data_IF_932809775964
#
_entry.id   IF_932809775964
#
_cell.length_a   1.000
_cell.length_b   1.000
_cell.length_c   1.000
_cell.angle_alpha   90.00
_cell.angle_beta   90.00
_cell.angle_gamma   90.00
#
_symmetry.space_group_name_H-M   'P 1'
#
loop_
_entity.id
_entity.type
_entity.pdbx_description
1 polymer ?
#
# COMPACT_ATOMS: atom_id res chain seq x y z
N UNK A 1 4.02 -18.31 55.38
CA UNK A 1 4.96 -18.96 55.38
C UNK A 1 5.27 -18.88 53.74
N UNK A 2 5.86 -18.18 53.19
CA UNK A 2 6.98 -17.37 52.86
C UNK A 2 6.93 -15.98 51.94
N UNK A 3 6.78 -14.74 52.58
CA UNK A 3 8.30 -13.71 52.43
C UNK A 3 9.53 -14.09 51.81
N UNK A 4 9.53 -13.32 50.80
CA UNK A 4 10.85 -13.19 49.87
C UNK A 4 10.73 -11.70 49.52
N UNK A 5 11.30 -10.73 50.11
CA UNK A 5 11.80 -9.24 49.89
C UNK A 5 12.90 -9.09 49.46
N UNK A 6 13.14 -8.14 47.85
CA UNK A 6 13.75 -7.73 47.27
C UNK A 6 13.72 -6.06 47.10
N UNK A 7 15.34 -5.98 47.29
CA UNK A 7 15.92 -4.43 47.82
C UNK A 7 15.86 -3.44 46.30
N UNK A 8 15.54 -2.27 47.53
CA UNK A 8 15.78 -1.03 46.47
C UNK A 8 17.68 -0.63 46.05
N UNK A 9 18.01 -0.33 45.40
CA UNK A 9 19.53 0.14 44.97
C UNK A 9 19.51 1.86 44.68
N UNK A 10 19.43 2.62 45.26
CA UNK A 10 19.76 4.40 45.50
C UNK A 10 21.26 4.49 44.86
N UNK A 11 21.30 4.92 43.47
CA UNK A 11 22.75 5.06 43.22
C UNK A 11 22.84 7.24 43.15
N UNK A 12 23.87 7.64 43.67
CA UNK A 12 24.06 8.77 44.39
C UNK A 12 24.54 9.32 43.33
N UNK A 13 25.02 10.78 43.29
CA UNK A 13 25.39 11.36 41.99
C UNK A 13 27.15 11.78 42.91
N UNK A 14 28.15 11.59 42.09
CA UNK A 14 29.22 12.24 42.21
C UNK A 14 29.74 13.08 40.82
N UNK A 15 29.78 14.66 40.96
CA UNK A 15 30.53 15.64 40.69
C UNK A 15 31.34 16.30 41.67
N UNK A 16 32.64 16.37 41.86
CA UNK A 16 33.76 17.11 42.34
C UNK A 16 34.07 18.50 40.88
N UNK A 17 34.84 19.52 41.88
CA UNK A 17 34.91 20.33 41.16
C UNK A 17 36.14 21.17 40.67
N UNK A 18 36.09 21.62 40.01
CA UNK A 18 37.67 22.76 39.52
C UNK A 18 37.71 24.07 39.56
N UNK A 19 38.11 25.18 40.57
CA UNK A 19 38.44 26.41 40.64
C UNK A 19 40.16 26.48 40.68
N UNK A 20 41.00 27.05 40.06
CA UNK A 20 40.61 28.26 39.48
C UNK A 20 42.23 29.13 38.90
N UNK A 21 41.90 29.96 37.92
CA UNK A 21 42.63 31.33 37.63
C UNK A 21 44.27 30.92 37.46
N UNK A 22 44.72 31.50 36.10
CA UNK A 22 46.19 32.31 36.46
C UNK A 22 45.81 33.39 35.46
N UNK A 23 46.04 34.55 35.70
CA UNK A 23 45.73 35.96 34.32
C UNK A 23 47.20 36.08 33.92
N UNK A 24 47.58 36.83 32.66
CA UNK A 24 48.17 37.58 32.13
C UNK A 24 48.24 37.95 31.34
N UNK A 25 47.55 39.35 31.31
CA UNK A 25 47.81 40.11 29.90
C UNK A 25 48.79 40.53 29.12
N UNK A 26 48.63 41.21 27.76
CA UNK A 26 49.01 41.76 26.94
C UNK A 26 48.55 42.00 25.46
N UNK A 27 47.88 42.63 24.83
CA UNK A 27 47.07 43.33 23.97
C UNK A 27 47.80 43.51 22.55
N UNK A 28 47.82 44.15 21.63
CA UNK A 28 46.40 43.48 20.52
C UNK A 28 47.15 43.25 19.48
N UNK A 29 46.37 42.59 18.46
CA UNK A 29 46.58 42.53 16.91
C UNK A 29 45.38 41.93 16.32
N UNK A 30 44.17 42.68 15.69
CA UNK A 30 44.26 42.36 14.21
C UNK A 30 43.32 41.70 14.18
N UNK A 31 42.22 41.85 13.98
CA UNK A 31 40.71 41.06 13.12
C UNK A 31 41.06 39.71 12.16
N UNK A 32 40.51 38.54 12.18
CA UNK A 32 40.48 38.20 11.16
C UNK A 32 38.91 37.33 11.65
N UNK A 33 37.85 37.51 11.02
CA UNK A 33 36.72 36.60 10.93
C UNK A 33 36.74 35.09 10.73
N UNK A 34 36.47 34.18 11.15
CA UNK A 34 36.94 32.90 11.08
C UNK A 34 35.23 32.65 10.91
N UNK A 35 34.39 32.87 9.88
CA UNK A 35 32.81 32.66 9.43
C UNK A 35 33.09 31.35 8.57
N UNK A 36 32.57 30.10 10.18
CA UNK A 36 32.33 29.03 9.60
C UNK A 36 31.19 28.76 10.00
N UNK A 37 30.43 29.06 9.08
CA UNK A 37 29.19 28.68 8.69
C UNK A 37 28.88 27.11 8.16
N UNK A 38 28.90 26.40 10.11
CA UNK A 38 28.45 24.57 9.15
C UNK A 38 27.36 25.22 8.60
N UNK A 39 27.21 24.81 7.56
CA UNK A 39 26.12 24.32 6.63
C UNK A 39 25.73 23.28 7.40
N UNK A 40 24.42 23.15 7.92
CA UNK A 40 23.45 22.04 8.24
C UNK A 40 22.55 21.77 6.30
N UNK A 41 22.80 21.54 5.95
CA UNK A 41 22.66 20.36 5.08
C UNK A 41 21.26 19.58 5.42
N UNK A 42 20.23 20.09 6.03
CA UNK A 42 18.91 19.49 6.40
C UNK A 42 17.73 19.96 4.81
N UNK A 43 18.54 19.24 4.43
CA UNK A 43 17.58 18.84 3.04
C UNK A 43 16.31 17.62 3.62
N UNK A 44 15.48 18.14 4.84
CA UNK A 44 14.27 17.10 4.95
C UNK A 44 13.69 17.83 5.14
N UNK A 45 12.48 17.70 3.75
CA UNK A 45 11.00 17.52 3.81
C UNK A 45 10.56 17.43 5.79
N UNK A 46 9.54 17.45 5.58
CA UNK A 46 8.76 17.37 7.16
C UNK A 46 8.99 15.41 6.45
N UNK A 47 9.24 14.72 7.53
CA UNK A 47 9.69 13.16 7.40
C UNK A 47 8.08 13.08 7.65
N UNK A 48 7.45 11.58 6.89
CA UNK A 48 6.57 11.21 7.12
C UNK A 48 6.06 10.53 8.93
N UNK A 49 5.28 10.46 8.94
CA UNK A 49 5.21 9.41 10.77
C UNK A 49 4.97 8.59 10.21
N UNK A 50 4.73 7.85 9.08
CA UNK A 50 5.02 6.36 8.69
C UNK A 50 6.28 6.00 8.54
N UNK A 51 7.59 6.84 8.17
CA UNK A 51 8.76 6.76 8.28
C UNK A 51 9.37 6.74 9.67
N UNK A 52 8.94 7.61 10.93
CA UNK A 52 9.53 8.47 11.98
C UNK A 52 9.18 7.08 12.94
N UNK A 53 7.59 6.50 13.02
CA UNK A 53 6.94 6.83 13.97
C UNK A 53 6.65 4.74 14.35
N UNK A 54 6.83 4.18 15.64
CA UNK A 54 6.95 2.84 15.69
C UNK A 54 4.95 2.86 15.49
N UNK A 55 4.70 1.61 14.52
CA UNK A 55 2.88 1.76 15.03
C UNK A 55 2.69 1.08 16.04
N UNK A 56 1.86 2.12 17.31
CA UNK A 56 1.05 2.04 18.25
C UNK A 56 -0.13 0.98 18.01
N UNK A 57 -1.37 0.96 19.00
CA UNK A 57 -2.19 -0.22 18.84
C UNK A 57 -3.30 0.22 17.78
N UNK A 58 -3.98 -1.08 17.14
CA UNK A 58 -4.87 -0.64 16.60
C UNK A 58 -6.17 0.20 16.76
N UNK A 59 -6.60 1.14 15.84
CA UNK A 59 -7.48 2.00 15.67
C UNK A 59 -8.80 0.80 15.19
N UNK A 60 -9.86 0.68 16.08
CA UNK A 60 -11.09 -0.01 15.73
C UNK A 60 -12.25 0.92 15.66
N UNK A 61 -12.37 0.76 14.51
CA UNK A 61 -14.35 1.86 14.05
C UNK A 61 -15.40 0.76 13.87
N UNK A 62 -16.60 0.97 13.93
CA UNK A 62 -17.39 -0.19 13.92
C UNK A 62 -18.89 0.67 13.91
N UNK A 63 -18.97 1.63 13.76
CA UNK A 63 -20.29 2.73 13.55
C UNK A 63 -19.27 4.03 13.06
N UNK A 64 -20.64 4.57 12.78
CA UNK A 64 -20.77 5.85 11.89
C UNK A 64 -20.19 7.26 13.21
N UNK A 65 -20.78 6.63 14.66
CA UNK A 65 -20.65 7.10 15.66
C UNK A 65 -19.12 7.44 16.42
N UNK A 66 -18.41 5.64 15.67
CA UNK A 66 -17.18 6.08 16.21
C UNK A 66 -16.13 6.52 15.64
N UNK A 67 -16.27 6.64 14.22
CA UNK A 67 -15.99 7.73 13.26
C UNK A 67 -15.96 9.42 13.77
N UNK A 68 -17.15 9.73 13.83
CA UNK A 68 -17.42 10.89 14.27
C UNK A 68 -17.15 11.32 15.45
N UNK A 69 -16.77 10.42 16.37
CA UNK A 69 -15.89 11.09 17.83
C UNK A 69 -14.55 10.78 17.94
N UNK A 70 -13.86 10.38 16.49
CA UNK A 70 -12.46 10.61 16.31
C UNK A 70 -11.80 12.11 16.19
N UNK A 71 -10.59 11.66 16.88
CA UNK A 71 -10.32 13.41 16.98
C UNK A 71 -8.64 12.52 16.17
N UNK A 72 -8.47 12.77 14.82
CA UNK A 72 -7.11 11.69 14.40
C UNK A 72 -6.38 13.07 14.22
N UNK A 73 -4.93 12.05 14.44
CA UNK A 73 -4.12 13.57 13.48
C UNK A 73 -4.11 12.86 11.62
N UNK A 74 -3.89 13.86 11.26
CA UNK A 74 -3.40 13.89 9.69
C UNK A 74 -2.93 12.33 9.35
N UNK A 75 -1.59 12.07 9.78
CA UNK A 75 -1.16 11.07 9.81
C UNK A 75 -1.13 10.16 10.66
N UNK A 76 -1.24 8.97 10.77
CA UNK A 76 -1.48 7.48 11.34
C UNK A 76 -0.75 6.67 10.74
N UNK A 77 0.78 6.05 11.89
CA UNK A 77 1.32 4.94 11.57
C UNK A 77 0.61 3.77 12.07
N UNK A 78 -0.01 3.66 12.95
CA UNK A 78 -1.04 2.02 13.22
C UNK A 78 -1.49 1.93 11.93
N UNK A 79 -2.35 0.56 12.44
CA UNK A 79 -4.26 -0.16 11.96
C UNK A 79 -4.95 0.70 12.06
N UNK A 80 -5.55 1.72 10.73
CA UNK A 80 -7.37 1.79 11.23
C UNK A 80 -7.79 0.79 10.54
N UNK A 81 -8.68 0.07 11.86
CA UNK A 81 -9.88 -1.26 11.15
C UNK A 81 -10.94 -0.66 11.18
N UNK A 82 -11.76 -0.60 10.32
CA UNK A 82 -12.83 -0.12 10.03
C UNK A 82 -14.09 -1.49 9.48
N UNK A 83 -14.26 -2.03 10.96
CA UNK A 83 -15.29 -3.43 10.62
C UNK A 83 -16.85 -2.89 12.00
N UNK A 84 -17.14 -4.20 11.23
CA UNK A 84 -18.33 -4.61 12.03
C UNK A 84 -20.04 -4.30 11.69
N UNK A 85 -19.75 -3.25 10.25
CA UNK A 85 -21.07 -3.84 9.60
C UNK A 85 -22.00 -2.37 9.55
N UNK A 86 -21.68 -1.56 10.86
CA UNK A 86 -22.33 -0.11 11.19
C UNK A 86 -22.08 1.36 10.56
N UNK A 87 -20.65 0.65 9.54
CA UNK A 87 -20.36 2.22 8.86
C UNK A 87 -20.74 2.47 7.83
N UNK A 88 -21.03 3.54 7.61
CA UNK A 88 -22.10 3.97 6.21
C UNK A 88 -21.41 4.73 5.91
N UNK A 89 -20.57 5.93 6.49
CA UNK A 89 -20.19 7.23 6.09
C UNK A 89 -18.95 7.14 6.89
N UNK A 90 -18.09 7.15 5.77
CA UNK A 90 -16.50 7.66 6.13
C UNK A 90 -15.86 9.21 5.95
N UNK A 91 -16.89 10.14 6.14
CA UNK A 91 -16.79 11.48 5.95
C UNK A 91 -15.64 12.48 7.15
N UNK A 92 -15.89 11.69 8.12
CA UNK A 92 -15.18 11.98 9.53
C UNK A 92 -13.46 11.74 9.37
N UNK A 93 -13.43 11.16 8.22
CA UNK A 93 -11.95 10.68 7.86
C UNK A 93 -11.36 11.54 6.52
N UNK A 94 -12.12 12.73 6.36
CA UNK A 94 -11.59 13.49 5.80
C UNK A 94 -10.14 14.67 5.58
N UNK A 95 -9.99 14.49 7.13
CA UNK A 95 -8.73 15.25 7.69
C UNK A 95 -7.50 13.90 7.13
N UNK A 96 -7.70 12.67 7.43
CA UNK A 96 -6.62 12.06 6.82
C UNK A 96 -6.08 11.78 5.53
N UNK A 97 -4.41 12.31 5.80
CA UNK A 97 -3.78 12.06 4.63
C UNK A 97 -2.49 10.95 4.57
N UNK A 98 -2.35 10.50 5.69
CA UNK A 98 -1.14 8.97 5.94
C UNK A 98 -1.57 8.17 6.62
N UNK A 99 -1.60 7.26 6.25
CA UNK A 99 -2.06 5.85 7.10
C UNK A 99 -0.91 5.23 6.45
N UNK A 100 -0.74 4.49 7.92
CA UNK A 100 0.39 2.99 7.69
C UNK A 100 -0.18 1.47 6.64
N UNK A 101 -1.71 1.29 8.00
CA UNK A 101 -2.85 0.06 7.16
C UNK A 101 -3.59 0.37 7.68
N UNK A 102 -4.69 0.52 6.34
CA UNK A 102 -6.11 0.90 6.26
C UNK A 102 -7.03 -0.56 5.74
N UNK A 103 -7.59 -1.09 6.78
CA UNK A 103 -8.49 -1.96 6.83
C UNK A 103 -9.63 -2.08 6.48
N UNK A 104 -10.67 -1.96 5.50
CA UNK A 104 -12.17 -1.71 5.65
C UNK A 104 -12.71 -2.94 5.65
N UNK A 105 -13.29 -3.92 6.52
CA UNK A 105 -14.10 -5.34 6.52
C UNK A 105 -15.21 -5.28 6.99
N UNK A 106 -15.91 -6.18 5.91
CA UNK A 106 -17.57 -6.56 6.21
C UNK A 106 -18.06 -5.48 6.58
N UNK A 107 -18.04 -4.48 5.67
CA UNK A 107 -19.49 -3.39 5.62
C UNK A 107 -20.39 -3.26 4.64
N UNK A 108 -21.73 -4.02 4.79
CA UNK A 108 -22.39 -4.00 3.40
C UNK A 108 -22.85 -3.19 3.21
N UNK A 109 -23.48 -2.09 3.98
CA UNK A 109 -23.69 -1.18 4.06
C UNK A 109 -23.00 0.44 3.47
N UNK A 110 -21.52 0.12 3.51
CA UNK A 110 -20.65 1.31 3.10
C UNK A 110 -20.77 1.29 1.09
N UNK A 111 -20.75 1.80 0.56
CA UNK A 111 -21.42 2.17 -0.69
C UNK A 111 -20.32 3.08 -1.19
N UNK A 112 -19.33 3.73 -0.41
CA UNK A 112 -18.36 5.00 -0.84
C UNK A 112 -17.42 4.58 -0.21
N UNK A 113 -16.01 5.40 -0.89
CA UNK A 113 -14.97 6.01 0.19
C UNK A 113 -14.73 6.95 -0.30
N UNK A 114 -15.22 8.42 -0.61
CA UNK A 114 -15.47 9.84 -1.19
C UNK A 114 -14.55 10.41 0.19
N UNK A 115 -15.05 9.91 1.73
CA UNK A 115 -14.50 10.41 2.74
C UNK A 115 -12.77 10.47 2.63
N UNK A 116 -12.39 9.34 1.94
CA UNK A 116 -10.81 9.30 2.27
C UNK A 116 -9.84 9.94 0.93
N UNK A 117 -11.06 10.49 -0.13
CA UNK A 117 -10.27 10.94 -1.41
C UNK A 117 -9.47 12.09 -1.43
N UNK A 118 -8.70 12.59 0.23
CA UNK A 118 -7.92 13.52 0.78
C UNK A 118 -6.55 12.37 0.99
N UNK A 119 -6.57 11.02 0.77
CA UNK A 119 -5.38 10.61 1.24
C UNK A 119 -4.08 10.83 0.16
N UNK A 120 -2.66 10.94 0.88
CA UNK A 120 -1.90 11.15 -0.21
C UNK A 120 -0.66 10.29 -0.06
N UNK A 121 -0.71 8.88 1.10
CA UNK A 121 -0.08 8.10 1.35
C UNK A 121 -0.51 6.91 2.22
N UNK A 122 -0.59 5.51 1.75
CA UNK A 122 -1.24 4.33 2.44
C UNK A 122 0.05 3.46 2.44
N UNK A 123 0.45 2.98 3.59
CA UNK A 123 1.53 1.51 3.13
C UNK A 123 0.90 0.18 2.92
N UNK A 124 -0.46 0.39 3.03
CA UNK A 124 -1.55 -1.07 3.18
C UNK A 124 -2.69 -0.78 3.33
N UNK A 125 -3.40 -0.89 2.26
CA UNK A 125 -4.71 -0.65 1.42
C UNK A 125 -5.64 -1.76 1.85
N UNK A 126 -6.32 -2.59 2.59
CA UNK A 126 -6.97 -3.98 2.06
C UNK A 126 -8.29 -3.52 2.47
N UNK A 127 -9.27 -3.92 1.28
CA UNK A 127 -10.69 -4.12 0.95
C UNK A 127 -11.52 -5.94 0.95
N UNK A 128 -12.15 -5.95 2.16
CA UNK A 128 -12.47 -7.07 2.08
C UNK A 128 -14.33 -7.37 2.34
N UNK A 129 -15.05 -7.88 1.98
CA UNK A 129 -16.10 -8.12 2.33
C UNK A 129 -17.11 -6.82 2.31
N UNK A 130 -17.09 -5.51 1.39
CA UNK A 130 -17.72 -4.66 1.55
C UNK A 130 -18.82 -4.69 0.22
N UNK A 131 -19.68 -5.29 0.72
CA UNK A 131 -20.77 -5.84 -0.31
C UNK A 131 -21.48 -4.68 -0.95
N UNK A 132 -21.62 -3.27 -0.55
CA UNK A 132 -22.02 -2.16 -1.16
C UNK A 132 -21.24 -1.30 -2.06
N UNK A 133 -19.80 -1.67 -1.66
CA UNK A 133 -19.04 -0.75 -2.59
C UNK A 133 -18.93 -1.01 -4.34
N UNK A 134 -19.79 -0.27 -4.54
CA UNK A 134 -19.16 -0.25 -6.59
C UNK A 134 -18.46 0.40 -7.12
N UNK A 135 -17.72 1.07 -6.19
CA UNK A 135 -16.53 1.98 -7.02
C UNK A 135 -15.33 2.62 -5.94
N UNK A 136 -14.58 2.94 -6.22
CA UNK A 136 -13.13 3.93 -5.47
C UNK A 136 -13.16 4.78 -6.05
N UNK A 137 -12.86 6.31 -4.82
CA UNK A 137 -12.87 7.66 -5.63
C UNK A 137 -11.70 7.39 -6.36
N UNK A 138 -11.70 8.98 -6.96
CA UNK A 138 -10.03 9.30 -7.43
C UNK A 138 -9.34 9.31 -6.49
N UNK A 139 -7.82 8.96 -6.09
CA UNK A 139 -7.60 9.43 -5.74
C UNK A 139 -5.98 10.51 -6.44
N UNK A 140 -5.94 11.15 -6.21
CA UNK A 140 -5.12 12.22 -7.60
C UNK A 140 -3.56 12.23 -6.61
N UNK A 141 -3.16 12.15 -5.33
CA UNK A 141 -2.04 12.57 -5.29
C UNK A 141 -1.65 11.11 -4.39
N UNK A 142 -2.34 9.94 -4.48
CA UNK A 142 -2.07 8.63 -3.48
C UNK A 142 -0.72 7.81 -3.55
N UNK A 143 0.47 8.15 -2.90
CA UNK A 143 1.24 7.32 -3.18
C UNK A 143 1.00 5.43 -2.51
N UNK A 144 0.74 4.75 -3.38
CA UNK A 144 0.20 3.27 -2.58
C UNK A 144 1.12 2.77 -2.63
N UNK A 145 0.86 1.74 -1.55
CA UNK A 145 2.04 0.83 -1.27
C UNK A 145 1.12 -0.85 -1.38
N UNK A 146 0.81 -1.69 -0.61
CA UNK A 146 -0.06 -2.72 -0.79
C UNK A 146 -1.43 -2.55 -1.15
N UNK A 147 -2.11 -2.85 -2.20
CA UNK A 147 -3.58 -3.10 -2.35
C UNK A 147 -3.84 -4.28 -2.64
N UNK A 148 -5.26 -4.81 -1.66
CA UNK A 148 -6.08 -5.69 -1.40
C UNK A 148 -7.09 -5.20 -1.91
N UNK A 149 -8.19 -5.70 -2.47
CA UNK A 149 -9.26 -6.41 -2.81
C UNK A 149 -9.67 -7.95 -2.84
N UNK A 150 -10.80 -8.07 -2.05
CA UNK A 150 -11.39 -9.59 -1.78
C UNK A 150 -12.75 -9.53 -1.59
N UNK A 151 -13.59 -10.02 -1.88
CA UNK A 151 -14.97 -10.57 -1.49
C UNK A 151 -15.85 -9.04 -1.60
N UNK A 152 -15.39 -8.44 -2.75
CA UNK A 152 -16.47 -7.51 -3.53
C UNK A 152 -17.31 -7.53 -4.34
N UNK A 153 -18.10 -8.20 -4.06
CA UNK A 153 -18.99 -8.86 -5.36
C UNK A 153 -19.11 -7.49 -6.34
N UNK A 154 -20.06 -6.50 -5.67
CA UNK A 154 -20.62 -5.49 -6.58
C UNK A 154 -19.26 -4.68 -7.28
N UNK A 155 -17.61 -4.47 -6.73
CA UNK A 155 -17.46 -3.58 -6.70
C UNK A 155 -17.01 -3.77 -8.45
N UNK A 156 -17.38 -2.81 -9.67
CA UNK A 156 -17.19 -2.94 -11.03
C UNK A 156 -16.07 -1.85 -11.43
N UNK A 157 -15.10 -0.93 -10.16
CA UNK A 157 -14.58 0.24 -10.83
C UNK A 157 -13.34 0.70 -9.73
N UNK A 158 -12.51 0.17 -9.72
CA UNK A 158 -11.06 0.54 -8.80
C UNK A 158 -10.72 2.04 -8.81
N UNK A 159 -11.83 2.86 -9.51
CA UNK A 159 -11.65 4.45 -9.40
C UNK A 159 -10.19 4.65 -10.22
N UNK A 160 -9.28 5.80 -9.40
CA UNK A 160 -7.81 6.44 -10.34
C UNK A 160 -7.01 6.53 -9.46
N UNK A 161 -5.75 5.93 -9.57
CA UNK A 161 -4.57 6.40 -9.18
C UNK A 161 -3.45 6.88 -9.95
N UNK A 162 -3.18 8.05 -10.32
CA UNK A 162 -2.77 8.70 -11.35
C UNK A 162 -1.29 8.92 -10.69
N UNK A 163 -1.13 9.02 -9.41
CA UNK A 163 0.14 9.23 -8.88
C UNK A 163 0.59 7.72 -8.42
N UNK A 164 0.16 6.48 -8.58
CA UNK A 164 0.59 5.17 -8.35
C UNK A 164 1.65 4.74 -9.31
N UNK A 165 2.81 5.48 -9.34
CA UNK A 165 3.53 4.84 -10.34
C UNK A 165 4.15 3.47 -10.02
N UNK A 166 4.20 3.36 -9.16
CA UNK A 166 4.77 2.17 -8.32
C UNK A 166 4.04 1.74 -6.93
N UNK A 167 3.76 0.22 -6.86
CA UNK A 167 2.68 -0.13 -6.26
C UNK A 167 3.63 -1.67 -5.81
N UNK A 168 3.09 -1.60 -4.23
CA UNK A 168 4.32 -2.89 -3.58
C UNK A 168 4.25 -4.28 -4.06
N UNK A 169 2.38 -4.24 -3.83
CA UNK A 169 1.56 -5.63 -4.01
C UNK A 169 0.60 -4.92 -5.19
N UNK A 170 -0.30 -5.98 -5.81
CA UNK A 170 -1.72 -5.42 -6.24
C UNK A 170 -2.35 -6.76 -6.07
N UNK A 171 -3.15 -6.70 -5.18
CA UNK A 171 -4.31 -8.67 -5.35
C UNK A 171 -5.49 -7.82 -5.12
N UNK A 172 -6.53 -8.60 -6.08
CA UNK A 172 -7.43 -8.64 -6.86
C UNK A 172 -8.50 -9.92 -6.91
N UNK A 173 -8.41 -10.17 -6.12
CA UNK A 173 -10.03 -11.79 -5.58
C UNK A 173 -11.18 -11.28 -5.54
N UNK A 174 -12.06 -12.23 -6.34
CA UNK A 174 -13.14 -12.39 -5.98
C UNK A 174 -13.90 -10.88 -6.15
N UNK A 175 -13.48 -9.97 -6.90
CA UNK A 175 -14.54 -9.18 -7.60
C UNK A 175 -15.37 -9.33 -8.88
N UNK A 176 -16.11 -9.64 -8.06
CA UNK A 176 -16.93 -10.54 -9.41
C UNK A 176 -18.01 -9.55 -10.33
N UNK A 177 -17.97 -8.29 -9.74
CA UNK A 177 -19.01 -7.21 -11.03
C UNK A 177 -16.96 -6.30 -11.85
N UNK A 178 -16.08 -6.30 -11.55
CA UNK A 178 -15.03 -6.01 -12.33
C UNK A 178 -14.88 -6.79 -13.96
N UNK A 179 -14.96 -5.57 -14.24
CA UNK A 179 -14.63 -5.57 -15.99
C UNK A 179 -12.61 -6.13 -16.48
N UNK A 180 -12.23 -4.84 -16.19
CA UNK A 180 -10.96 -4.62 -15.96
C UNK A 180 -10.07 -4.12 -14.84
N UNK A 181 -9.02 -3.48 -14.76
CA UNK A 181 -8.29 -3.23 -13.80
C UNK A 181 -7.92 -1.44 -13.97
N UNK A 182 -8.62 -0.58 -14.91
CA UNK A 182 -9.12 1.07 -15.48
C UNK A 182 -8.39 1.32 -13.69
N UNK A 183 -7.92 2.55 -13.85
CA UNK A 183 -7.36 2.72 -12.82
C UNK A 183 -6.15 3.38 -12.28
N UNK A 184 -5.24 2.44 -12.88
CA UNK A 184 -4.08 2.02 -12.35
C UNK A 184 -2.84 2.12 -13.55
N UNK A 185 -3.64 3.34 -14.33
CA UNK A 185 -2.93 3.42 -15.68
C UNK A 185 -1.51 3.87 -16.04
N UNK A 186 -1.14 4.74 -14.79
CA UNK A 186 0.31 5.09 -14.27
C UNK A 186 1.37 4.04 -13.56
N UNK A 187 0.62 2.94 -13.48
CA UNK A 187 1.40 2.33 -13.26
C UNK A 187 2.60 1.18 -14.00
N UNK A 188 3.88 1.27 -13.30
CA UNK A 188 4.93 0.78 -14.21
C UNK A 188 5.67 -0.23 -13.41
N UNK A 189 5.45 -0.29 -12.41
CA UNK A 189 6.08 -1.59 -11.52
C UNK A 189 5.19 -1.89 -10.23
N UNK A 190 5.59 -3.81 -10.53
CA UNK A 190 4.68 -3.60 -8.85
C UNK A 190 5.87 -4.24 -8.67
N UNK A 191 6.41 -3.98 -7.55
CA UNK A 191 7.95 -4.06 -7.02
C UNK A 191 7.77 -5.57 -6.04
N UNK A 192 6.77 -6.39 -5.71
CA UNK A 192 6.41 -7.68 -5.15
C UNK A 192 5.52 -8.12 -6.23
N UNK A 193 4.07 -8.81 -5.49
CA UNK A 193 3.40 -9.93 -6.47
C UNK A 193 2.04 -9.07 -7.13
N UNK A 194 2.21 -8.95 -7.89
CA UNK A 194 0.39 -9.34 -8.94
C UNK A 194 -0.27 -10.30 -8.70
N UNK A 195 -1.17 -10.07 -7.83
CA UNK A 195 -2.38 -11.84 -7.98
C UNK A 195 -3.46 -11.33 -8.46
N UNK A 196 -4.08 -12.27 -9.53
CA UNK A 196 -5.40 -11.45 -10.27
C UNK A 196 -6.18 -12.69 -10.07
N UNK A 197 -7.51 -13.12 -9.43
CA UNK A 197 -7.58 -14.33 -9.20
C UNK A 197 -9.06 -14.24 -8.97
N UNK A 198 -10.19 -15.31 -9.37
CA UNK A 198 -11.66 -15.19 -8.99
C UNK A 198 -12.42 -13.98 -8.96
N UNK A 199 -11.65 -13.39 -11.10
CA UNK A 199 -12.55 -12.09 -10.83
C UNK A 199 -13.84 -12.56 -12.35
N UNK A 200 -14.86 -13.20 -11.86
CA UNK A 200 -15.64 -13.73 -13.27
C UNK A 200 -16.18 -12.76 -14.36
N UNK A 201 -15.96 -11.89 -14.06
CA UNK A 201 -16.22 -10.66 -15.08
C UNK A 201 -15.20 -10.26 -15.90
N UNK A 202 -13.79 -10.21 -15.32
CA UNK A 202 -12.97 -9.76 -15.55
C UNK A 202 -12.63 -10.44 -16.97
N UNK A 203 -12.48 -9.37 -18.38
CA UNK A 203 -12.19 -9.67 -19.83
C UNK A 203 -10.48 -9.34 -19.84
N UNK A 204 -9.89 -8.96 -19.08
CA UNK A 204 -8.47 -8.34 -19.80
C UNK A 204 -8.10 -7.53 -18.66
N UNK A 205 -6.71 -6.92 -19.11
CA UNK A 205 -5.65 -6.32 -17.74
C UNK A 205 -5.89 -4.66 -18.12
N UNK A 206 -6.69 -4.14 -19.28
CA UNK A 206 -7.05 -2.75 -19.44
C UNK A 206 -6.81 -1.72 -17.76
N UNK A 207 -6.17 -0.93 -18.21
CA UNK A 207 -5.73 -0.13 -17.01
C UNK A 207 -4.09 -0.46 -16.52
N UNK A 208 -3.57 -1.43 -16.76
CA UNK A 208 -2.54 -1.72 -16.62
C UNK A 208 -1.58 -1.27 -18.12
N UNK A 209 -1.70 -1.00 -18.68
CA UNK A 209 -1.03 -0.98 -20.08
C UNK A 209 0.57 -0.33 -19.87
N UNK A 210 0.84 0.64 -18.45
CA UNK A 210 2.06 1.31 -18.60
C UNK A 210 3.22 0.07 -18.07
N UNK A 211 2.77 -0.83 -17.11
CA UNK A 211 3.20 -2.18 -16.40
C UNK A 211 4.73 -2.71 -17.27
N UNK A 212 5.50 -2.58 -16.93
CA UNK A 212 6.86 -3.09 -17.16
C UNK A 212 7.38 -4.48 -16.31
N UNK A 213 7.33 -4.19 -15.20
CA UNK A 213 7.90 -5.11 -14.50
C UNK A 213 6.98 -5.56 -13.27
N UNK A 214 6.72 -6.78 -12.76
CA UNK A 214 6.46 -7.37 -11.95
C UNK A 214 7.63 -8.31 -10.68
N UNK A 215 8.21 -7.28 -9.77
CA UNK A 215 9.38 -7.90 -9.11
C UNK A 215 9.17 -9.52 -8.16
N UNK A 216 8.10 -9.55 -8.27
CA UNK A 216 7.92 -10.90 -7.13
C UNK A 216 7.06 -12.16 -8.50
N UNK A 217 5.70 -12.39 -7.74
CA UNK A 217 5.11 -13.81 -8.88
C UNK A 217 4.21 -12.51 -9.03
N UNK A 218 3.96 -13.65 -10.53
CA UNK A 218 2.24 -12.92 -10.92
C UNK A 218 1.74 -14.20 -10.96
N UNK A 219 -0.08 -14.12 -10.85
CA UNK A 219 -0.62 -15.24 -10.53
C UNK A 219 -1.96 -14.33 -11.65
N UNK A 220 -2.15 -15.43 -12.12
CA UNK A 220 -3.60 -15.19 -13.17
C UNK A 220 -4.07 -16.63 -12.67
N UNK A 221 -5.54 -16.80 -12.00
CA UNK A 221 -6.07 -17.58 -11.81
C UNK A 221 -7.52 -17.90 -12.15
N UNK A 222 -8.50 -18.57 -12.13
CA UNK A 222 -9.75 -18.80 -11.92
C UNK A 222 -10.86 -17.25 -11.99
N UNK A 223 -10.23 -16.49 -13.56
CA UNK A 223 -11.03 -16.03 -14.43
C UNK A 223 -11.82 -16.25 -15.50
N UNK A 224 -12.55 -16.57 -15.17
CA UNK A 224 -13.23 -17.36 -16.42
C UNK A 224 -13.80 -16.47 -17.51
N UNK A 225 -14.23 -15.35 -17.44
CA UNK A 225 -14.53 -13.94 -18.81
C UNK A 225 -13.06 -13.63 -19.33
N UNK A 226 -12.10 -14.01 -18.52
CA UNK A 226 -10.68 -13.34 -19.04
C UNK A 226 -10.41 -13.97 -20.74
N UNK A 227 -10.00 -13.17 -21.49
CA UNK A 227 -9.64 -14.00 -23.04
C UNK A 227 -8.59 -13.18 -23.69
N UNK A 228 -7.79 -12.60 -23.09
CA UNK A 228 -7.00 -11.69 -23.92
C UNK A 228 -5.71 -11.30 -22.36
N UNK A 229 -4.26 -10.81 -22.71
CA UNK A 229 -3.50 -10.45 -22.25
C UNK A 229 -3.63 -8.76 -22.15
N UNK A 230 -4.26 -8.00 -23.06
CA UNK A 230 -4.64 -6.73 -23.43
C UNK A 230 -4.24 -5.95 -21.93
N UNK A 231 -3.65 -4.89 -22.11
CA UNK A 231 -3.36 -3.82 -20.73
C UNK A 231 -1.65 -4.92 -20.23
N UNK A 232 -1.35 -5.82 -20.40
CA UNK A 232 -0.05 -6.30 -20.08
C UNK A 232 0.73 -6.38 -21.84
N UNK A 233 0.69 -5.67 -22.39
CA UNK A 233 1.77 -5.48 -23.37
C UNK A 233 3.18 -5.02 -23.57
N UNK A 234 3.29 -4.56 -22.25
CA UNK A 234 4.39 -3.68 -22.01
C UNK A 234 4.94 -4.35 -20.87
N UNK A 235 4.89 -5.46 -20.29
CA UNK A 235 5.30 -6.18 -19.12
C UNK A 235 6.49 -7.20 -19.69
N UNK A 236 7.79 -6.26 -19.56
CA UNK A 236 9.15 -7.34 -19.49
C UNK A 236 9.43 -8.51 -19.07
N UNK A 237 9.04 -8.31 -17.54
CA UNK A 237 9.66 -9.65 -16.47
C UNK A 237 8.84 -10.09 -15.26
N UNK A 238 9.16 -10.89 -14.88
CA UNK A 238 8.58 -11.47 -13.90
C UNK A 238 9.49 -12.04 -12.70
N UNK A 239 9.98 -11.49 -11.77
CA UNK A 239 11.01 -11.58 -10.60
C UNK A 239 11.44 -12.54 -10.19
N UNK A 240 10.06 -14.09 -10.11
CA UNK A 240 10.29 -14.88 -9.78
C UNK A 240 8.78 -15.75 -10.32
N UNK A 241 7.74 -16.19 -9.89
CA UNK A 241 6.84 -17.04 -10.60
C UNK A 241 5.73 -16.39 -11.53
N UNK A 242 5.57 -17.26 -12.66
CA UNK A 242 4.55 -16.96 -13.30
C UNK A 242 3.48 -18.50 -13.77
N UNK A 243 2.50 -18.16 -13.29
CA UNK A 243 1.35 -18.52 -13.02
C UNK A 243 0.13 -18.11 -13.26
N UNK A 244 -0.22 -19.10 -14.75
CA UNK A 244 -1.81 -18.77 -15.31
C UNK A 244 -2.52 -20.23 -15.17
N UNK A 245 -3.74 -20.02 -14.69
CA UNK A 245 -4.27 -21.28 -14.34
C UNK A 245 -5.51 -20.96 -14.60
N UNK A 246 -6.16 -22.09 -14.74
CA UNK A 246 -7.79 -22.13 -15.05
C UNK A 246 -8.46 -20.96 -15.07
N UNK A 247 -7.89 -20.31 -16.51
CA UNK A 247 -8.87 -19.69 -17.14
C UNK A 247 -9.47 -19.51 -18.39
N UNK A 248 -10.47 -20.50 -18.61
CA UNK A 248 -11.48 -21.21 -19.45
C UNK A 248 -11.45 -20.55 -20.88
N UNK A 249 -11.30 -19.23 -21.00
CA UNK A 249 -11.82 -18.55 -22.25
C UNK A 249 -10.05 -17.89 -22.86
N UNK A 250 -8.98 -18.41 -21.92
CA UNK A 250 -7.91 -17.81 -22.32
C UNK A 250 -7.38 -19.00 -23.04
N UNK A 251 -6.55 -19.09 -24.60
CA UNK A 251 -6.39 -19.89 -25.44
C UNK A 251 -5.30 -19.77 -24.97
N UNK A 252 -4.73 -21.32 -25.69
CA UNK A 252 -3.67 -21.79 -24.72
C UNK A 252 -2.01 -20.82 -25.62
N UNK A 253 -2.55 -20.31 -27.25
CA UNK A 253 -1.87 -19.94 -27.96
C UNK A 253 -1.43 -18.52 -27.23
N UNK A 254 -2.49 -17.99 -26.84
CA UNK A 254 -2.08 -16.29 -26.01
C UNK A 254 -1.36 -17.04 -24.81
N UNK A 255 -1.63 -17.71 -24.04
CA UNK A 255 -0.83 -18.09 -23.22
C UNK A 255 0.51 -18.55 -23.67
N UNK A 256 1.35 -19.34 -24.38
CA UNK A 256 2.25 -19.10 -25.10
C UNK A 256 3.08 -18.05 -25.52
N UNK A 257 2.41 -17.50 -26.48
CA UNK A 257 2.60 -16.36 -27.41
C UNK A 257 2.51 -14.87 -25.80
N UNK A 258 2.35 -15.08 -24.74
CA UNK A 258 2.99 -14.39 -23.49
C UNK A 258 3.69 -14.68 -23.10
N UNK A 259 4.24 -15.80 -22.67
CA UNK A 259 4.76 -16.46 -21.98
C UNK A 259 6.06 -16.17 -22.41
N UNK A 260 6.23 -16.78 -24.12
CA UNK A 260 7.26 -16.29 -24.59
C UNK A 260 8.11 -14.89 -24.61
N UNK A 261 7.45 -13.73 -24.46
CA UNK A 261 7.55 -12.41 -24.68
C UNK A 261 8.08 -11.99 -22.91
N UNK A 262 7.23 -12.58 -21.58
CA UNK A 262 7.94 -12.14 -20.45
C UNK A 262 9.37 -13.21 -20.35
N UNK A 263 10.19 -12.09 -19.62
CA UNK A 263 11.25 -12.97 -18.67
C UNK A 263 10.88 -12.83 -17.12
N UNK A 264 10.89 -14.64 -17.31
CA UNK A 264 10.14 -15.02 -15.68
C UNK A 264 11.47 -15.66 -15.47
N UNK A 265 12.23 -15.30 -14.01
CA UNK A 265 12.93 -15.63 -12.91
C UNK A 265 12.89 -16.49 -12.61
N UNK A 266 12.30 -17.65 -12.01
CA UNK A 266 12.20 -18.65 -11.36
C UNK A 266 10.83 -19.72 -12.10
N UNK A 267 9.59 -20.04 -11.99
CA UNK A 267 9.23 -20.99 -12.60
C UNK A 267 7.65 -20.60 -13.25
N UNK A 268 7.60 -21.35 -14.26
CA UNK A 268 6.43 -21.12 -14.99
C UNK A 268 5.36 -22.17 -15.24
N UNK A 269 3.98 -21.98 -14.94
CA UNK A 269 3.04 -22.81 -14.38
C UNK A 269 1.78 -22.60 -15.12
N UNK A 270 1.38 -23.56 -16.25
CA UNK A 270 0.35 -23.38 -16.80
C UNK A 270 -0.36 -24.36 -16.93
N UNK A 271 -1.66 -24.40 -16.57
CA UNK A 271 -2.62 -25.62 -16.35
C UNK A 271 -4.27 -25.19 -16.34
N UNK A 272 -5.30 -25.84 -17.39
CA UNK A 272 -6.66 -25.87 -17.42
C UNK A 272 -6.58 -24.05 -17.92
N UNK A 273 -6.20 -23.77 -18.92
CA UNK A 273 -6.99 -22.69 -19.44
C UNK A 273 -7.50 -23.77 -20.78
N UNK A 274 -8.27 -22.52 -21.69
CA UNK A 274 -8.39 -22.95 -22.95
C UNK A 274 -7.54 -23.93 -24.04
N UNK A 275 -8.22 -24.93 -24.28
CA UNK A 275 -7.77 -25.86 -24.67
C UNK A 275 -7.81 -25.86 -26.33
N UNK A 276 -8.53 -24.69 -27.10
CA UNK A 276 -8.76 -24.34 -28.38
C UNK A 276 -7.43 -24.59 -29.32
N UNK A 277 -7.43 -24.90 -30.59
CA UNK A 277 -5.91 -25.14 -31.10
C UNK A 277 -5.66 -23.65 -31.93
N UNK A 278 -4.83 -23.58 -32.10
CA UNK A 278 -4.20 -22.26 -32.51
C UNK A 278 -4.94 -22.57 -34.23
N UNK A 279 -5.63 -21.17 -34.80
CA UNK A 279 -6.19 -21.87 -35.92
C UNK A 279 -5.88 -20.97 -36.93
#
# INVERSE_FOLDING_TARGET
MAEQAYSAVLLSPRRAPRFALSLALLAPTAACTDDSIEADDEAGGPSSCLDTDTPGPDIVLATDEDIAALDLDACVAETILISGGGVTDLSGLSGLREVGRLEIRYNPQLASLDGLAGLERVDQLILVGNGALEGLPTFPGLQLGSVTISDNDVLADLGSFPAATTVERLQIDSALALTDLSGFEATTAITTDLVVENNDLLVDFAGLDSLTEVGGDLVIRDNPALDTFAGLDQLESVGNDLTITNNPSLSECLVDDFVEAVSVGAATVINANETALCS
#
